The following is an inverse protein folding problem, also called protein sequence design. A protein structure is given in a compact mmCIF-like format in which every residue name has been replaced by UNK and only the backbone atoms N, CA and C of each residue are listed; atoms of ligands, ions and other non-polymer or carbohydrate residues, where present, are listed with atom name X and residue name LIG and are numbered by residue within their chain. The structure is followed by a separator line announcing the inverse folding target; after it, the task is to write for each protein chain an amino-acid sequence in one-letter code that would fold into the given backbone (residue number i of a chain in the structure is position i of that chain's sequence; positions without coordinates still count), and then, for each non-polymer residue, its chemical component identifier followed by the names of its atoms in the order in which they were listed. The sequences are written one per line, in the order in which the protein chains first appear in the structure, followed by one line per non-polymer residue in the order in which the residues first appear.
data_IF_601832721075
#
_entry.id   IF_601832721075
#
_cell.length_a   1.000
_cell.length_b   1.000
_cell.length_c   1.000
_cell.angle_alpha   90.00
_cell.angle_beta   90.00
_cell.angle_gamma   90.00
#
_symmetry.space_group_name_H-M   'P 1'
#
loop_
_entity.id
_entity.type
_entity.pdbx_description
1 polymer ?
#
# COMPACT_ATOMS: atom_id res chain seq x y z
N UNK A 1 -7.40 13.33 -5.29
CA UNK A 1 -7.45 13.60 -6.45
C UNK A 1 -6.72 12.53 -7.66
N UNK A 2 -7.30 12.92 -8.52
CA UNK A 2 -7.36 11.95 -9.79
C UNK A 2 -5.71 12.12 -9.63
N UNK A 3 -4.66 11.35 -9.91
CA UNK A 3 -3.29 11.54 -10.21
C UNK A 3 -3.18 10.59 -11.92
N UNK A 4 -2.34 11.26 -12.50
CA UNK A 4 -1.92 11.14 -14.14
C UNK A 4 -0.56 9.60 -14.08
N UNK A 5 -0.20 9.35 -12.85
CA UNK A 5 0.59 8.03 -12.99
C UNK A 5 0.67 7.31 -11.67
N UNK A 6 1.37 6.28 -12.06
CA UNK A 6 1.11 4.80 -10.80
C UNK A 6 2.01 5.62 -10.00
N UNK A 7 1.43 5.15 -8.58
CA UNK A 7 1.43 4.77 -6.97
C UNK A 7 1.73 3.70 -6.04
N UNK A 8 2.86 3.54 -6.13
CA UNK A 8 3.09 2.29 -5.32
C UNK A 8 3.16 2.85 -3.69
N UNK A 9 2.51 2.25 -2.39
CA UNK A 9 2.45 3.12 -1.26
C UNK A 9 3.22 2.83 -0.29
N UNK A 10 4.13 3.14 0.64
CA UNK A 10 4.88 2.87 1.24
C UNK A 10 4.46 2.43 2.84
N UNK A 11 3.43 3.43 2.70
CA UNK A 11 3.06 3.69 4.23
C UNK A 11 1.62 3.38 4.31
N UNK A 12 0.88 2.92 5.63
CA UNK A 12 -0.77 3.59 5.73
C UNK A 12 -1.01 4.15 7.20
N UNK A 13 -1.62 4.76 7.24
CA UNK A 13 -2.13 5.75 8.29
C UNK A 13 -3.38 4.92 9.00
N UNK A 14 -3.37 4.67 10.20
CA UNK A 14 -5.06 4.97 11.10
C UNK A 14 -5.28 6.71 11.02
N UNK A 15 -5.81 6.58 10.18
CA UNK A 15 -6.22 7.99 9.93
C UNK A 15 -7.82 7.98 10.52
N UNK A 16 -8.56 9.37 10.27
CA UNK A 16 -10.03 9.06 10.57
C UNK A 16 -10.91 9.32 9.13
N UNK A 17 -11.60 8.73 9.06
CA UNK A 17 -12.51 8.71 7.30
C UNK A 17 -14.12 9.46 7.42
N UNK A 18 -14.27 9.90 8.93
CA UNK A 18 -15.23 10.23 9.49
C UNK A 18 -16.68 11.11 8.63
N UNK A 19 -17.37 11.51 8.89
CA UNK A 19 -18.43 12.52 8.49
C UNK A 19 -17.36 14.32 7.95
N UNK A 20 -17.89 15.19 7.39
CA UNK A 20 -16.80 16.38 6.93
C UNK A 20 -16.95 17.39 7.93
N UNK A 21 -17.79 17.02 8.84
CA UNK A 21 -18.00 18.18 10.06
C UNK A 21 -16.73 17.02 11.02
N UNK A 22 -15.49 18.62 10.80
CA UNK A 22 -14.43 18.38 11.64
C UNK A 22 -13.12 17.63 11.04
N UNK A 23 -13.52 17.22 9.67
CA UNK A 23 -12.29 15.87 9.26
C UNK A 23 -12.45 16.57 7.53
N UNK A 24 -11.65 17.32 7.28
CA UNK A 24 -11.62 18.10 5.81
C UNK A 24 -11.71 16.63 4.84
N UNK A 25 -11.24 15.49 5.53
CA UNK A 25 -11.50 14.93 4.24
C UNK A 25 -12.37 12.99 4.33
N UNK A 26 -13.94 13.51 5.10
CA UNK A 26 -14.56 13.00 5.81
C UNK A 26 -15.53 12.63 4.02
N UNK A 27 -15.61 11.46 3.66
CA UNK A 27 -16.77 10.66 2.73
C UNK A 27 -17.22 9.60 3.06
N UNK A 28 -18.02 9.78 2.96
CA UNK A 28 -19.50 8.29 2.67
C UNK A 28 -18.91 7.57 1.89
N UNK A 29 -19.01 6.12 1.89
CA UNK A 29 -18.97 4.93 1.23
C UNK A 29 -19.62 4.90 0.31
N UNK A 30 -19.49 3.90 -1.02
CA UNK A 30 -20.94 3.67 -2.03
C UNK A 30 -22.29 3.50 -1.52
N UNK A 31 -21.80 2.80 0.00
CA UNK A 31 -23.45 2.81 0.70
C UNK A 31 -24.09 3.62 1.35
N UNK A 32 -23.38 5.14 1.01
CA UNK A 32 -23.51 6.15 1.95
C UNK A 32 -23.21 6.37 3.87
N UNK A 33 -22.48 5.33 4.20
CA UNK A 33 -21.97 4.92 5.30
C UNK A 33 -20.47 5.58 5.96
N UNK A 34 -20.69 5.77 6.81
CA UNK A 34 -19.34 5.92 7.68
C UNK A 34 -18.75 4.89 8.27
N UNK A 35 -17.67 5.40 8.28
CA UNK A 35 -16.72 4.18 9.64
C UNK A 35 -16.83 5.02 10.87
N UNK A 36 -17.56 3.59 11.51
CA UNK A 36 -17.97 3.56 12.84
C UNK A 36 -16.58 4.03 14.05
N UNK A 37 -16.88 5.00 14.61
CA UNK A 37 -15.49 5.61 15.56
C UNK A 37 -14.51 6.18 14.31
N UNK A 38 -14.47 6.09 13.12
CA UNK A 38 -13.88 7.29 12.75
C UNK A 38 -12.36 7.00 12.31
N UNK A 39 -12.05 5.59 12.28
CA UNK A 39 -10.71 4.90 12.03
C UNK A 39 -10.58 3.41 11.60
N UNK A 40 -9.43 4.45 10.78
CA UNK A 40 -8.82 3.02 9.66
C UNK A 40 -8.83 1.60 10.57
N UNK A 41 -8.31 1.30 12.00
CA UNK A 41 -7.97 0.13 12.51
C UNK A 41 -8.75 -0.76 13.22
N UNK A 42 -10.07 -0.49 12.67
CA UNK A 42 -11.44 -1.07 13.30
C UNK A 42 -11.00 -2.97 13.03
N UNK A 43 -11.05 -3.50 11.54
CA UNK A 43 -10.49 -4.59 11.55
C UNK A 43 -9.14 -5.17 12.31
N UNK A 44 -8.14 -4.55 12.59
CA UNK A 44 -7.30 -4.33 13.21
C UNK A 44 -7.34 -4.52 14.42
N UNK A 45 -8.49 -3.93 15.35
CA UNK A 45 -8.44 -3.74 16.61
C UNK A 45 -8.28 -5.08 17.42
N UNK A 46 -7.73 -4.37 18.15
CA UNK A 46 -6.82 -5.48 19.35
C UNK A 46 -5.50 -6.35 18.85
N UNK A 47 -5.29 -6.39 17.33
CA UNK A 47 -4.14 -6.87 16.72
C UNK A 47 -3.19 -5.85 16.85
N UNK A 48 -3.41 -4.86 16.52
CA UNK A 48 -2.30 -3.52 16.64
C UNK A 48 -1.99 -2.97 17.87
N UNK A 49 -1.11 -2.29 17.99
CA UNK A 49 -0.82 -1.49 19.24
C UNK A 49 -1.25 -0.44 19.36
N UNK A 50 -1.66 0.13 20.62
CA UNK A 50 -3.06 1.48 20.70
C UNK A 50 -2.20 2.54 20.33
N UNK A 51 -0.87 2.45 20.03
CA UNK A 51 -0.23 3.46 20.04
C UNK A 51 0.86 3.29 18.58
N UNK A 52 0.41 2.43 17.64
CA UNK A 52 0.67 2.37 16.46
C UNK A 52 -0.09 3.30 15.32
N UNK A 53 0.34 4.25 15.07
CA UNK A 53 -0.81 5.21 14.23
C UNK A 53 -0.38 5.13 12.46
N UNK A 54 0.83 4.76 12.38
CA UNK A 54 1.10 4.13 10.87
C UNK A 54 1.79 3.29 10.90
N UNK A 55 1.71 2.17 9.83
CA UNK A 55 2.03 1.05 9.78
C UNK A 55 3.03 1.37 8.45
N UNK A 56 4.75 1.20 7.88
CA UNK A 56 5.45 1.39 6.69
C UNK A 56 5.19 -0.22 6.70
N UNK A 57 4.86 -0.47 4.70
CA UNK A 57 5.21 -1.72 4.17
C UNK A 57 6.71 -1.78 4.64
N UNK A 58 6.93 -3.27 4.43
CA UNK A 58 8.13 -3.76 4.39
C UNK A 58 9.02 -3.94 3.42
N UNK A 59 8.21 -3.82 2.07
CA UNK A 59 8.88 -3.41 0.70
C UNK A 59 9.72 -2.40 0.90
N UNK A 60 10.85 -3.00 -0.09
CA UNK A 60 11.92 -1.80 -0.52
C UNK A 60 11.12 -0.64 -2.05
N UNK A 61 10.06 0.03 -1.21
CA UNK A 61 8.97 0.31 -2.63
C UNK A 61 9.82 1.49 -3.60
N UNK A 62 10.84 1.66 -2.93
CA UNK A 62 11.51 3.09 -3.80
C UNK A 62 12.62 2.18 -3.98
N UNK A 63 13.11 0.98 -3.97
CA UNK A 63 14.34 -0.15 -5.22
C UNK A 63 13.31 -0.79 -6.32
N UNK A 64 12.11 -1.21 -5.79
CA UNK A 64 10.84 -1.74 -6.86
C UNK A 64 10.87 -0.36 -7.84
N UNK A 65 10.81 0.78 -7.42
CA UNK A 65 10.62 2.14 -8.48
C UNK A 65 11.74 2.06 -9.41
N UNK A 66 12.54 2.64 -9.14
CA UNK A 66 14.49 2.26 -9.38
C UNK A 66 14.67 1.17 -9.92
N UNK A 67 14.18 -0.01 -9.92
CA UNK A 67 14.65 -0.98 -10.83
C UNK A 67 13.35 -1.34 -11.90
N UNK A 68 12.12 -0.53 -11.85
CA UNK A 68 11.47 -0.37 -12.68
C UNK A 68 12.01 0.44 -14.43
N UNK A 69 12.52 1.92 -13.27
CA UNK A 69 13.11 3.08 -13.96
C UNK A 69 13.85 2.27 -14.77
N UNK A 70 14.68 1.54 -14.70
CA UNK A 70 16.17 0.70 -15.29
C UNK A 70 15.81 -0.40 -16.53
N UNK A 71 14.87 -1.07 -16.40
CA UNK A 71 14.27 -1.50 -17.06
C UNK A 71 13.32 -1.16 -18.16
N UNK A 72 13.00 -0.11 -17.88
CA UNK A 72 12.32 0.75 -18.57
C UNK A 72 13.47 1.47 -19.61
N UNK A 73 14.25 1.88 -19.63
CA UNK A 73 15.45 2.61 -20.06
C UNK A 73 15.90 1.55 -20.94
N UNK A 74 15.80 0.07 -21.07
CA UNK A 74 16.48 -1.31 -21.63
C UNK A 74 15.10 -1.88 -22.54
N UNK A 75 13.98 -1.29 -22.47
CA UNK A 75 12.97 -2.12 -23.15
C UNK A 75 12.03 -1.14 -23.64
N UNK A 76 11.64 -1.86 -24.81
CA UNK A 76 10.76 -1.64 -25.96
C UNK A 76 9.36 -1.70 -25.56
N UNK A 77 8.69 -2.28 -24.43
CA UNK A 77 7.55 -2.91 -23.94
C UNK A 77 6.72 -1.42 -23.47
N UNK A 78 5.54 -1.27 -23.92
CA UNK A 78 4.42 -0.26 -23.13
C UNK A 78 4.20 -0.04 -21.74
N UNK A 79 4.98 0.29 -20.97
CA UNK A 79 4.23 0.35 -19.64
C UNK A 79 5.15 1.20 -19.24
N UNK A 80 4.46 1.84 -18.50
CA UNK A 80 5.13 3.55 -17.35
C UNK A 80 5.82 2.99 -15.64
N UNK A 81 6.79 3.75 -15.54
CA UNK A 81 7.36 3.76 -14.42
C UNK A 81 6.62 4.41 -12.91
N UNK A 82 6.18 3.55 -11.73
CA UNK A 82 5.44 4.02 -10.71
C UNK A 82 6.19 5.10 -9.92
N UNK A 83 5.56 6.16 -9.30
CA UNK A 83 6.20 6.58 -8.38
C UNK A 83 6.07 6.33 -6.98
N UNK A 84 7.23 6.09 -5.43
CA UNK A 84 6.82 5.90 -4.58
C UNK A 84 6.10 7.11 -3.99
N UNK A 85 4.61 6.56 -3.23
CA UNK A 85 3.83 7.42 -2.37
C UNK A 85 3.80 6.89 -1.37
N UNK A 86 3.48 8.12 -0.19
CA UNK A 86 3.33 8.02 1.01
C UNK A 86 2.27 8.20 1.70
N UNK A 87 0.89 8.36 0.73
CA UNK A 87 -0.44 8.47 1.37
C UNK A 87 -1.40 8.14 0.14
N UNK A 88 -2.19 7.09 0.54
CA UNK A 88 -3.00 6.40 -0.23
C UNK A 88 -4.74 7.18 -0.26
N UNK A 89 -4.30 8.33 0.78
CA UNK A 89 -5.39 8.94 0.88
C UNK A 89 -6.11 8.81 2.05
N UNK A 90 -6.93 9.24 2.29
CA UNK A 90 -7.43 9.49 3.56
C UNK A 90 -9.17 8.79 3.56
N UNK A 91 -9.14 8.04 2.84
CA UNK A 91 -10.82 7.13 2.14
C UNK A 91 -10.55 5.60 2.23
N UNK A 92 -11.22 4.89 1.49
CA UNK A 92 -11.34 3.68 1.51
C UNK A 92 -9.92 3.20 0.95
N UNK A 93 -8.93 3.67 0.31
CA UNK A 93 -7.76 2.78 -0.02
C UNK A 93 -6.44 2.95 1.23
N UNK A 94 -6.84 4.08 1.96
CA UNK A 94 -6.08 3.48 3.07
C UNK A 94 -6.56 3.15 4.53
N UNK A 95 -7.79 2.57 4.56
CA UNK A 95 -8.57 1.93 5.19
C UNK A 95 -8.03 0.45 4.56
N UNK A 96 -8.11 -0.04 3.47
CA UNK A 96 -8.10 -1.43 3.24
C UNK A 96 -6.64 -1.83 3.23
N UNK A 97 -5.75 -0.58 3.09
CA UNK A 97 -4.18 -0.90 3.02
C UNK A 97 -3.49 -0.83 4.52
N UNK A 98 -3.76 0.18 5.72
CA UNK A 98 -3.43 0.30 6.99
C UNK A 98 -4.19 -1.55 7.45
N UNK A 99 -5.12 -1.93 6.84
CA UNK A 99 -6.06 -3.16 7.72
C UNK A 99 -5.20 -4.57 7.15
N UNK A 100 -4.67 -4.45 5.54
CA UNK A 100 -3.79 -5.26 5.01
C UNK A 100 -2.60 -5.43 5.27
N UNK A 101 -2.21 -4.46 6.08
CA UNK A 101 -0.78 -4.34 6.50
C UNK A 101 -0.46 -4.82 8.14
N UNK A 102 -1.72 -4.20 8.86
CA UNK A 102 -1.99 -4.93 10.44
C UNK A 102 -2.13 -6.26 10.72
N UNK A 103 -3.14 -7.25 9.40
CA UNK A 103 -3.09 -8.41 9.31
C UNK A 103 -1.81 -9.12 9.04
N UNK A 104 -1.05 -8.40 8.09
CA UNK A 104 -0.05 -9.30 7.42
C UNK A 104 1.01 -9.00 8.56
N UNK A 105 1.26 -8.27 9.75
CA UNK A 105 2.50 -7.90 10.65
C UNK A 105 1.88 -8.29 11.77
N UNK A 106 0.82 -8.49 12.31
CA UNK A 106 -0.09 -8.00 13.77
C UNK A 106 -0.63 -9.46 14.35
N UNK A 107 -1.14 -10.13 13.27
CA UNK A 107 -2.14 -11.40 12.65
C UNK A 107 -1.27 -12.80 13.48
N UNK A 108 -1.15 -13.07 15.21
CA UNK A 108 -0.06 -14.26 15.06
C UNK A 108 -0.73 -15.87 14.80
N UNK A 109 -2.37 -15.41 14.43
CA UNK A 109 -3.16 -16.57 13.55
C UNK A 109 -2.65 -17.00 12.44
N UNK A 110 -2.24 -16.06 11.89
CA UNK A 110 -1.82 -15.68 10.77
C UNK A 110 -0.61 -16.77 10.64
N UNK A 111 -0.49 -17.52 10.89
CA UNK A 111 1.30 -18.80 11.08
C UNK A 111 0.96 -19.14 9.46
N UNK A 112 1.31 -18.47 8.56
CA UNK A 112 2.13 -18.56 6.95
C UNK A 112 3.46 -19.39 7.34
N UNK A 113 3.43 -20.65 7.08
CA UNK A 113 4.78 -21.04 7.00
C UNK A 113 5.61 -20.15 6.12
N UNK A 114 6.21 -19.47 6.76
CA UNK A 114 7.29 -18.30 5.90
C UNK A 114 8.61 -18.76 6.30
N UNK A 115 9.22 -19.39 5.64
CA UNK A 115 11.21 -19.25 5.76
C UNK A 115 11.98 -17.94 5.50
N UNK A 116 10.81 -17.07 5.69
CA UNK A 116 11.76 -15.32 5.84
C UNK A 116 10.70 -14.72 7.27
N UNK A 117 12.00 -14.09 7.58
CA UNK A 117 11.53 -12.80 9.13
C UNK A 117 10.40 -12.52 8.74
N UNK A 118 9.45 -12.56 9.96
CA UNK A 118 8.25 -12.19 10.12
C UNK A 118 8.68 -10.16 9.98
N UNK A 119 7.64 -9.40 9.49
CA UNK A 119 7.87 -7.72 10.11
C UNK A 119 7.46 -7.44 11.26
N UNK A 120 8.21 -6.32 11.86
CA UNK A 120 8.49 -5.88 13.51
C UNK A 120 7.30 -4.48 13.09
N UNK A 121 6.87 -4.19 13.95
CA UNK A 121 6.24 -2.83 14.11
C UNK A 121 7.73 -1.59 14.24
N UNK A 122 7.56 -0.50 13.47
CA UNK A 122 8.15 0.64 13.03
C UNK A 122 7.93 1.15 14.84
N UNK A 123 8.11 1.32 16.13
CA UNK A 123 8.13 1.66 16.96
C UNK A 123 9.55 2.31 17.08
N UNK A 124 10.72 1.69 16.49
CA UNK A 124 11.94 2.08 16.61
C UNK A 124 12.70 2.67 15.32
N UNK A 125 13.18 4.01 14.85
CA UNK A 125 13.59 5.01 14.06
C UNK A 125 14.16 4.33 13.17
N UNK A 126 15.43 3.81 13.89
CA UNK A 126 16.31 2.58 13.83
C UNK A 126 16.36 1.43 13.05
N UNK A 127 14.36 1.23 13.26
CA UNK A 127 14.14 -0.20 13.11
C UNK A 127 14.70 -0.74 11.01
N UNK A 128 15.64 -2.03 11.22
CA UNK A 128 15.38 -2.38 9.61
C UNK A 128 14.01 -2.79 8.89
N UNK A 129 13.66 -2.22 7.83
CA UNK A 129 12.30 -2.43 6.85
C UNK A 129 12.30 -3.59 7.14
N UNK A 130 11.54 -4.18 7.57
CA UNK A 130 11.01 -6.00 7.40
C UNK A 130 10.57 -6.39 6.16
N UNK A 131 11.57 -7.39 5.55
CA UNK A 131 11.36 -7.84 4.13
C UNK A 131 10.40 -8.48 3.78
N UNK A 132 9.73 -8.96 4.77
CA UNK A 132 8.66 -9.51 4.50
C UNK A 132 6.71 -8.54 4.33
N UNK A 133 6.73 -8.00 4.17
CA UNK A 133 5.76 -7.77 4.00
C UNK A 133 5.02 -7.96 3.06
N UNK A 134 3.51 -8.62 3.16
CA UNK A 134 2.77 -9.04 2.80
C UNK A 134 1.37 -8.49 1.92
N UNK A 135 1.55 -7.04 1.93
CA UNK A 135 0.61 -6.20 1.48
C UNK A 135 1.21 -5.07 1.03
N UNK A 136 0.63 -4.49 -0.18
CA UNK A 136 1.19 -3.25 -0.78
C UNK A 136 0.30 -2.67 -1.33
N UNK A 137 -0.13 -1.50 -1.44
CA UNK A 137 -1.30 -0.58 -2.51
C UNK A 137 -0.70 -0.09 -3.62
N UNK A 138 -1.13 -0.36 -4.97
CA UNK A 138 -0.96 0.36 -5.91
C UNK A 138 -2.04 1.13 -6.15
N UNK A 139 -2.29 2.80 -6.31
CA UNK A 139 -2.85 3.36 -7.14
C UNK A 139 -3.11 3.56 -8.41
N UNK A 140 -3.71 3.52 -9.56
CA UNK A 140 -3.90 3.58 -10.58
C UNK A 140 -4.19 5.03 -11.04
N UNK A 141 -3.65 5.24 -12.79
CA UNK A 141 -4.21 6.74 -12.94
C UNK A 141 -5.76 6.68 -13.37
N UNK A 142 -6.24 7.80 -12.93
CA UNK A 142 -7.96 8.11 -13.48
C UNK A 142 -8.20 8.13 -15.04
N UNK A 143 -7.11 7.58 -15.91
CA UNK A 143 -7.54 7.60 -17.78
C UNK A 143 -8.27 6.42 -17.78
N UNK A 144 -9.33 6.82 -18.58
CA UNK A 144 -10.38 5.79 -19.39
C UNK A 144 -10.46 5.76 -20.84
N UNK A 145 -9.26 4.94 -21.35
CA UNK A 145 -9.01 4.92 -22.99
C UNK A 145 -8.71 3.12 -22.51
N UNK A 146 -9.44 2.67 -24.45
CA UNK A 146 -9.25 0.94 -24.29
C UNK A 146 -7.17 1.14 -24.71
N UNK A 147 -6.56 1.70 -25.37
CA UNK A 147 -5.33 2.09 -25.59
C UNK A 147 -4.37 1.75 -23.45
N UNK A 148 -5.39 2.39 -23.32
CA UNK A 148 -4.34 3.10 -21.54
C UNK A 148 -4.92 1.86 -20.96
N UNK A 149 -6.03 0.94 -21.24
CA UNK A 149 -6.21 -0.28 -20.43
C UNK A 149 -5.02 -0.89 -20.67
N UNK A 150 -4.97 -1.30 -21.67
CA UNK A 150 -3.75 -2.85 -21.99
C UNK A 150 -1.96 -2.18 -21.34
N UNK A 151 -1.84 -0.75 -21.87
CA UNK A 151 -0.44 0.19 -21.14
C UNK A 151 -0.81 -0.38 -19.25
N UNK A 152 -1.95 -0.33 -18.72
CA UNK A 152 -2.22 -0.43 -17.69
C UNK A 152 -2.22 -1.72 -17.29
N UNK A 153 -2.70 -2.98 -17.77
CA UNK A 153 -2.42 -4.07 -17.13
C UNK A 153 -0.96 -4.86 -17.56
N UNK A 154 0.35 -4.30 -18.55
CA UNK A 154 1.36 -4.23 -18.52
C UNK A 154 2.08 -3.73 -17.07
N UNK A 155 1.65 -2.52 -17.07
CA UNK A 155 2.11 -1.83 -15.84
C UNK A 155 1.89 -2.40 -14.64
N UNK A 156 0.76 -3.07 -14.13
CA UNK A 156 0.72 -3.56 -13.18
C UNK A 156 1.31 -4.47 -13.06
N UNK A 157 1.46 -5.41 -14.37
CA UNK A 157 2.04 -6.64 -14.14
C UNK A 157 3.49 -6.76 -14.13
N UNK A 158 4.34 -5.52 -14.36
CA UNK A 158 5.58 -5.18 -13.69
C UNK A 158 5.72 -5.16 -12.71
N UNK A 159 5.22 -4.11 -12.05
CA UNK A 159 4.70 -3.60 -10.34
C UNK A 159 5.00 -5.05 -9.92
N UNK A 160 3.81 -5.84 -10.25
CA UNK A 160 3.73 -7.37 -9.19
C UNK A 160 5.27 -7.95 -9.67
N UNK A 161 5.60 -7.90 -11.00
CA UNK A 161 6.95 -8.66 -10.84
C UNK A 161 8.11 -8.37 -10.13
N UNK A 162 8.26 -6.93 -10.44
CA UNK A 162 9.17 -6.39 -9.30
C UNK A 162 8.80 -6.86 -7.64
N UNK A 163 8.23 -6.42 -7.38
CA UNK A 163 7.67 -6.77 -6.01
C UNK A 163 8.03 -8.29 -5.69
N UNK A 164 7.77 -9.49 -6.35
CA UNK A 164 7.92 -11.00 -6.21
C UNK A 164 9.23 -10.82 -6.32
N UNK A 165 10.08 -10.20 -7.63
CA UNK A 165 12.10 -10.45 -7.10
C UNK A 165 12.03 -10.02 -5.93
N UNK A 166 11.88 -9.20 -5.88
CA UNK A 166 12.42 -8.29 -4.46
C UNK A 166 11.91 -9.44 -3.06
N UNK A 167 11.16 -10.01 -3.15
CA UNK A 167 10.67 -11.42 -2.52
C UNK A 167 11.32 -12.73 -2.29
N UNK A 168 11.79 -12.70 -3.21
CA UNK A 168 12.62 -14.12 -3.88
C UNK A 168 14.26 -13.75 -3.70
N UNK A 169 14.32 -12.30 -3.74
CA UNK A 169 16.00 -12.08 -3.88
C UNK A 169 16.33 -11.14 -2.86
N UNK A 170 16.64 -11.85 -1.46
CA UNK A 170 17.09 -11.39 -0.10
C UNK A 170 18.30 -10.15 -0.34
#
# INVERSE_FOLDING_TARGET
MPFDYYRIEERARKGSYGPPEGNPNGRADVDGKYPENNEAGRAAKGKVPKEVTEILSGLDVEGICKDLEKAKKGSTDNFEVPRVSTDAGLYLCEFIYYNSLAESIYDDEAKYESEYPEPRPVTDPTAETPLSSRAVFIHVPSIMTDEWLEKSKETVKRIIGAIAVQRLSP
#
